data_IF_989460745879
#
_entry.id   IF_989460745879
#
_cell.length_a   1.000
_cell.length_b   1.000
_cell.length_c   1.000
_cell.angle_alpha   90.00
_cell.angle_beta   90.00
_cell.angle_gamma   90.00
#
_symmetry.space_group_name_H-M   'P 1'
#
loop_
_entity.id
_entity.type
_entity.pdbx_description
1 polymer ?
#
# COMPACT_ATOMS: atom_id res chain seq x y z
N UNK A 1 19.13 23.43 9.60
CA UNK A 1 19.96 22.05 9.91
C UNK A 1 18.76 21.47 10.61
N UNK A 2 17.95 20.54 10.19
CA UNK A 2 16.63 19.78 10.48
C UNK A 2 16.59 19.03 8.96
N UNK A 3 17.45 18.87 7.65
CA UNK A 3 17.03 18.56 6.38
C UNK A 3 16.51 17.28 5.75
N UNK A 4 16.92 16.32 6.85
CA UNK A 4 16.21 15.23 6.92
C UNK A 4 14.75 15.04 6.94
N UNK A 5 14.93 15.60 7.89
CA UNK A 5 13.09 15.81 8.35
C UNK A 5 12.25 15.78 7.52
N UNK A 6 12.59 17.08 6.71
CA UNK A 6 11.53 18.15 5.73
C UNK A 6 11.77 16.45 4.14
N UNK A 7 12.92 16.00 4.19
CA UNK A 7 13.01 14.57 3.07
C UNK A 7 11.96 13.87 3.66
N UNK A 8 11.85 12.99 4.81
CA UNK A 8 11.28 12.40 5.56
C UNK A 8 9.56 12.45 5.30
N UNK A 9 9.45 13.68 5.92
CA UNK A 9 7.96 14.64 5.86
C UNK A 9 7.40 14.45 4.75
N UNK A 10 8.40 15.03 3.18
CA UNK A 10 7.85 14.85 2.12
C UNK A 10 7.55 13.81 1.29
N UNK A 11 8.39 12.70 1.42
CA UNK A 11 8.42 11.71 1.14
C UNK A 11 7.20 10.81 1.70
N UNK A 12 7.07 10.92 3.07
CA UNK A 12 5.27 10.11 3.76
C UNK A 12 4.19 11.27 2.69
N UNK A 13 4.57 12.24 2.24
CA UNK A 13 3.34 13.19 1.85
C UNK A 13 3.28 12.42 0.05
N UNK A 14 4.75 12.27 -0.17
CA UNK A 14 4.50 11.72 -1.67
C UNK A 14 3.51 10.31 -1.69
N UNK A 15 4.58 9.78 -0.39
CA UNK A 15 3.87 8.05 -1.18
C UNK A 15 2.08 8.06 -0.52
N UNK A 16 1.80 9.14 0.38
CA UNK A 16 0.19 8.69 1.14
C UNK A 16 -0.42 9.76 -0.33
N UNK A 17 -0.21 10.43 -0.90
CA UNK A 17 -1.39 11.05 -1.96
C UNK A 17 -0.84 10.36 -3.25
N UNK A 18 0.17 9.33 -3.61
CA UNK A 18 0.55 7.99 -4.45
C UNK A 18 -0.82 7.11 -4.29
N UNK A 19 -1.44 7.04 -2.97
CA UNK A 19 -2.14 5.89 -2.67
C UNK A 19 -3.55 6.28 -2.33
N UNK A 20 -3.81 7.42 -3.15
CA UNK A 20 -4.70 8.66 -2.93
C UNK A 20 -5.89 8.24 -1.29
N UNK A 21 -4.79 8.23 -0.44
CA UNK A 21 -5.47 8.76 0.88
C UNK A 21 -5.51 9.90 1.72
N UNK A 22 -6.12 10.29 2.78
CA UNK A 22 -6.24 11.24 3.36
C UNK A 22 -5.47 11.14 4.71
N UNK A 23 -5.44 12.09 5.12
CA UNK A 23 -4.23 11.94 6.67
C UNK A 23 -4.88 10.93 7.58
N UNK A 24 -6.62 11.15 7.46
CA UNK A 24 -6.72 10.57 8.43
C UNK A 24 -7.06 9.13 8.23
N UNK A 25 -7.33 8.38 7.04
CA UNK A 25 -7.40 7.22 6.37
C UNK A 25 -5.72 6.42 6.61
N UNK A 26 -4.67 7.00 6.43
CA UNK A 26 -3.37 7.04 6.89
C UNK A 26 -3.38 6.74 7.77
N UNK A 27 -3.56 7.43 8.94
CA UNK A 27 -4.15 7.29 10.16
C UNK A 27 -4.48 5.96 10.66
N UNK A 28 -5.50 6.46 10.70
CA UNK A 28 -6.61 4.61 10.70
C UNK A 28 -5.83 3.16 10.40
N UNK A 29 -5.06 3.05 8.89
CA UNK A 29 -4.49 2.25 8.56
C UNK A 29 -3.57 1.73 9.64
N UNK A 30 -2.88 2.88 10.14
CA UNK A 30 -0.94 2.57 10.94
C UNK A 30 -1.96 2.52 12.20
N UNK A 31 -3.10 2.47 12.71
CA UNK A 31 -3.68 2.65 14.38
C UNK A 31 -2.87 4.31 14.98
N UNK A 32 -2.94 4.90 14.36
CA UNK A 32 -2.42 6.55 15.10
C UNK A 32 -3.46 7.68 14.87
N UNK A 33 -3.59 8.77 15.25
CA UNK A 33 -4.58 10.12 15.18
C UNK A 33 -3.83 10.58 13.96
N UNK A 34 -4.99 10.89 13.52
CA UNK A 34 -4.61 12.13 12.46
C UNK A 34 -3.41 12.99 12.46
N UNK A 35 -3.86 13.39 14.12
CA UNK A 35 -3.34 14.99 14.49
C UNK A 35 -1.67 14.41 14.58
N UNK A 36 -0.94 13.05 14.62
CA UNK A 36 -0.02 12.86 14.57
C UNK A 36 0.69 12.62 13.47
N UNK A 37 -0.06 11.75 12.50
CA UNK A 37 0.18 11.81 10.94
C UNK A 37 0.60 13.00 10.24
N UNK A 38 -0.52 13.89 11.00
CA UNK A 38 -0.47 15.78 10.51
C UNK A 38 0.49 16.61 10.53
N UNK A 39 1.70 16.07 11.96
CA UNK A 39 2.63 16.92 12.62
C UNK A 39 4.15 15.88 11.87
N UNK A 40 3.85 14.55 11.42
CA UNK A 40 5.18 14.23 10.44
C UNK A 40 4.98 14.56 9.58
N UNK A 41 3.60 14.55 8.39
CA UNK A 41 3.72 15.51 6.95
C UNK A 41 4.50 16.88 6.90
N UNK A 42 4.18 17.43 8.50
CA UNK A 42 4.62 18.96 8.60
C UNK A 42 6.46 19.40 8.86
N UNK A 43 7.05 18.07 9.15
CA UNK A 43 8.10 18.14 9.89
C UNK A 43 8.40 18.36 11.45
N UNK A 44 7.17 18.77 12.05
CA UNK A 44 6.78 19.10 13.03
C UNK A 44 7.70 17.63 14.40
N UNK A 45 7.55 16.79 13.94
CA UNK A 45 7.79 15.63 14.48
C UNK A 45 8.37 14.38 13.62
N UNK A 46 9.18 13.75 14.11
CA UNK A 46 9.41 12.54 13.17
C UNK A 46 8.18 11.44 13.82
N UNK A 47 8.03 10.36 13.24
CA UNK A 47 7.72 8.85 13.55
C UNK A 47 8.72 8.50 13.83
N UNK A 48 8.26 7.69 14.66
CA UNK A 48 9.46 6.74 15.27
C UNK A 48 9.91 5.61 14.77
N UNK A 49 10.93 5.00 14.58
CA UNK A 49 11.54 3.72 14.03
C UNK A 49 10.63 2.77 13.97
N UNK A 50 9.99 2.21 14.85
CA UNK A 50 8.85 1.43 14.74
C UNK A 50 7.85 1.48 14.05
N UNK A 51 7.37 2.94 13.54
CA UNK A 51 6.38 3.34 12.93
C UNK A 51 7.38 3.45 11.48
N UNK A 52 8.12 3.84 11.39
CA UNK A 52 9.15 3.66 10.17
C UNK A 52 8.85 2.92 9.53
N UNK A 53 9.25 1.53 10.08
CA UNK A 53 9.37 -0.16 9.85
C UNK A 53 7.80 0.09 9.18
N UNK A 54 6.94 -0.26 9.90
CA UNK A 54 5.52 -0.24 9.68
C UNK A 54 4.90 0.67 8.53
N UNK A 55 5.52 2.09 8.44
CA UNK A 55 5.17 2.54 7.20
C UNK A 55 6.10 2.03 5.79
N UNK A 56 7.49 1.37 6.02
CA UNK A 56 7.97 0.53 4.95
C UNK A 56 7.30 -0.94 4.61
N UNK A 57 7.03 -0.87 5.57
CA UNK A 57 6.01 -2.67 5.40
C UNK A 57 4.81 -2.29 4.43
N UNK A 58 3.82 -1.03 4.93
CA UNK A 58 2.65 -0.88 4.19
C UNK A 58 2.38 -0.43 2.80
N UNK A 59 3.91 0.49 2.77
CA UNK A 59 4.00 1.17 1.13
C UNK A 59 5.02 -0.27 0.27
N UNK A 60 5.62 -1.04 1.42
CA UNK A 60 6.53 -2.04 0.44
C UNK A 60 8.02 -1.14 0.14
N UNK A 61 8.46 -0.53 0.88
CA UNK A 61 9.68 0.06 0.52
C UNK A 61 10.55 -0.13 1.62
N UNK A 62 11.88 0.45 1.26
CA UNK A 62 13.29 0.18 2.74
C UNK A 62 12.91 1.43 3.14
N UNK A 63 13.03 1.35 4.64
CA UNK A 63 13.52 2.93 5.83
C UNK A 63 14.36 3.61 4.86
N UNK A 64 15.45 2.94 3.90
CA UNK A 64 16.10 4.25 3.31
C UNK A 64 15.79 5.04 2.02
N UNK A 65 14.82 4.77 1.69
CA UNK A 65 13.98 4.88 0.99
C UNK A 65 13.37 6.12 1.33
N UNK A 66 13.07 6.30 2.78
CA UNK A 66 12.28 7.74 3.20
C UNK A 66 13.52 8.35 3.32
N UNK A 67 14.53 8.48 3.18
CA UNK A 67 15.80 9.29 3.78
C UNK A 67 16.24 9.66 2.72
N UNK A 68 16.12 9.26 1.22
CA UNK A 68 16.54 9.88 0.07
C UNK A 68 15.63 10.75 -0.83
N UNK A 69 16.13 11.84 -0.77
CA UNK A 69 15.66 13.00 -1.76
C UNK A 69 15.12 12.10 -3.05
N UNK A 70 13.82 12.72 -3.11
CA UNK A 70 12.27 12.24 -3.65
C UNK A 70 12.93 12.58 -5.48
N UNK A 71 13.74 13.75 -5.98
CA UNK A 71 14.01 14.33 -6.92
C UNK A 71 15.54 13.14 -7.34
N UNK A 72 15.94 12.39 -6.83
CA UNK A 72 17.28 11.64 -6.72
C UNK A 72 16.70 10.50 -7.61
N UNK A 73 17.92 10.47 -9.26
CA UNK A 73 17.14 9.39 -10.00
C UNK A 73 17.42 7.88 -9.22
N UNK A 74 16.25 7.30 -8.80
CA UNK A 74 16.36 5.92 -8.37
C UNK A 74 17.24 4.78 -9.23
N UNK A 75 18.02 4.41 -8.97
CA UNK A 75 18.76 3.47 -10.41
C UNK A 75 17.78 1.94 -8.97
N UNK A 76 17.49 1.17 -10.51
CA UNK A 76 16.38 0.40 -10.23
C UNK A 76 17.56 -0.90 -9.61
N UNK A 77 17.08 -1.42 -8.37
CA UNK A 77 17.61 -2.55 -7.79
C UNK A 77 16.33 -3.18 -7.82
N UNK A 78 16.25 -4.23 -8.46
CA UNK A 78 15.45 -5.57 -9.01
C UNK A 78 16.40 -6.65 -8.60
N UNK A 79 16.29 -7.62 -7.68
CA UNK A 79 17.38 -8.34 -7.72
C UNK A 79 17.19 -9.03 -5.95
N UNK A 80 16.33 -9.94 -5.45
CA UNK A 80 15.85 -11.50 -5.83
C UNK A 80 14.69 -11.43 -4.92
N UNK A 81 13.36 -12.45 -5.45
CA UNK A 81 12.73 -13.58 -4.01
C UNK A 81 13.00 -14.56 -4.53
N UNK A 82 13.25 -15.69 -3.77
CA UNK A 82 13.05 -17.22 -3.87
C UNK A 82 13.49 -17.97 -2.55
N UNK A 83 12.59 -18.34 -1.65
CA UNK A 83 12.21 -19.56 -2.17
C UNK A 83 11.77 -19.97 -0.67
N UNK A 84 10.63 -20.51 -0.44
CA UNK A 84 9.70 -21.13 0.65
C UNK A 84 9.48 -22.06 0.60
N UNK A 85 9.76 -23.46 1.48
CA UNK A 85 9.04 -24.99 1.16
C UNK A 85 9.99 -26.08 2.20
N UNK A 86 9.75 -25.79 3.25
CA UNK A 86 10.14 -27.66 4.18
C UNK A 86 9.48 -28.59 3.49
N UNK A 87 10.08 -29.61 3.89
CA UNK A 87 9.34 -30.90 3.81
C UNK A 87 10.30 -31.68 5.28
N UNK A 88 9.37 -32.04 6.37
CA UNK A 88 10.38 -33.29 6.98
C UNK A 88 10.25 -34.49 6.39
N UNK A 89 11.10 -35.42 6.70
CA UNK A 89 10.21 -36.97 7.06
C UNK A 89 11.13 -37.33 8.09
N UNK A 90 10.66 -37.88 9.12
CA UNK A 90 10.70 -38.66 10.34
C UNK A 90 12.30 -39.91 9.98
N UNK A 91 12.99 -39.93 10.59
CA UNK A 91 13.40 -41.74 11.16
C UNK A 91 14.74 -41.52 12.18
N UNK A 92 15.01 -41.15 13.27
CA UNK A 92 15.89 -41.88 14.35
C UNK A 92 16.16 -43.31 14.21
N UNK A 93 17.39 -44.13 13.91
CA UNK A 93 18.32 -44.23 15.12
C UNK A 93 19.46 -43.93 14.45
N UNK A 94 20.41 -43.55 15.97
CA UNK A 94 21.40 -44.13 16.32
C UNK A 94 22.76 -43.81 15.67
N UNK A 95 23.62 -43.16 16.12
CA UNK A 95 24.94 -43.51 16.75
C UNK A 95 25.96 -42.22 16.29
N UNK A 96 26.58 -41.34 17.56
CA UNK A 96 28.06 -41.27 17.82
C UNK A 96 28.40 -39.98 17.23
N UNK A 97 29.08 -39.45 18.41
CA UNK A 97 29.85 -37.66 18.45
C UNK A 97 30.60 -38.08 17.30
N UNK A 98 30.69 -36.64 16.56
CA UNK A 98 32.34 -35.74 16.32
C UNK A 98 32.20 -34.68 15.35
N UNK A 99 32.38 -33.25 16.01
CA UNK A 99 33.06 -32.48 15.28
C UNK A 99 32.59 -32.04 14.23
N UNK A 100 32.14 -30.41 14.53
CA UNK A 100 33.06 -29.35 13.35
C UNK A 100 32.60 -29.08 11.95
N UNK A 101 32.22 -27.71 11.84
CA UNK A 101 31.78 -27.15 10.27
C UNK A 101 30.67 -27.30 9.72
N UNK A 102 29.88 -26.47 9.40
CA UNK A 102 28.84 -25.65 8.57
C UNK A 102 29.16 -24.97 7.61
N UNK A 103 29.23 -25.52 6.16
CA UNK A 103 29.62 -24.45 5.31
C UNK A 103 27.83 -24.07 4.71
N UNK A 104 28.19 -22.80 3.76
CA UNK A 104 27.94 -22.72 2.36
C UNK A 104 26.67 -23.95 1.25
N UNK A 105 26.07 -22.79 0.84
CA UNK A 105 25.10 -23.45 -0.46
C UNK A 105 23.76 -24.30 -0.53
N UNK A 106 22.57 -23.03 -0.85
CA UNK A 106 22.20 -23.67 -1.96
C UNK A 106 20.51 -24.09 -2.15
N UNK A 107 19.85 -23.11 -2.85
CA UNK A 107 18.45 -23.68 -4.12
C UNK A 107 17.39 -24.20 -3.72
N UNK A 108 16.06 -23.26 -3.64
CA UNK A 108 15.33 -22.92 -4.94
C UNK A 108 14.24 -24.66 -5.20
N UNK A 109 12.77 -24.39 -4.88
CA UNK A 109 12.18 -24.11 -6.08
C UNK A 109 10.62 -23.67 -5.68
N UNK A 110 11.00 -22.73 -6.58
CA UNK A 110 10.16 -21.67 -8.01
C UNK A 110 8.25 -22.08 -7.10
N UNK A 111 7.54 -21.77 -7.48
CA UNK A 111 6.04 -21.67 -8.12
C UNK A 111 5.19 -20.34 -8.21
N UNK A 112 5.32 -20.66 -9.43
CA UNK A 112 4.42 -19.34 -10.17
C UNK A 112 3.21 -18.53 -10.38
N UNK A 113 3.22 -17.10 -10.65
CA UNK A 113 1.89 -16.81 -11.12
C UNK A 113 2.33 -15.44 -10.79
N UNK A 114 1.82 -14.20 -11.73
CA UNK A 114 1.92 -13.74 -13.09
C UNK A 114 1.16 -12.46 -13.16
N UNK A 115 1.63 -12.10 -14.66
CA UNK A 115 1.40 -11.10 -14.70
C UNK A 115 0.21 -9.77 -14.17
N UNK A 116 1.07 -8.73 -14.57
CA UNK A 116 0.47 -7.33 -14.55
C UNK A 116 1.09 -6.01 -14.99
N UNK A 117 1.28 -6.25 -16.12
CA UNK A 117 0.02 -5.15 -17.10
C UNK A 117 -0.71 -4.93 -16.86
N UNK A 118 -1.12 -3.77 -16.90
CA UNK A 118 -2.87 -3.37 -17.13
C UNK A 118 -2.81 -2.16 -15.60
N UNK A 119 -2.90 -0.80 -16.07
CA UNK A 119 -3.66 0.48 -14.98
C UNK A 119 -3.67 0.70 -16.09
N UNK A 120 -4.21 0.68 -17.04
CA UNK A 120 -5.13 1.75 -17.90
C UNK A 120 -6.58 1.74 -18.42
N UNK A 121 -7.24 0.69 -17.51
CA UNK A 121 -8.45 0.03 -17.48
C UNK A 121 -9.13 0.88 -16.69
N UNK A 122 -8.48 1.36 -15.10
CA UNK A 122 -9.09 2.12 -13.89
C UNK A 122 -10.28 3.27 -14.44
N UNK A 123 -9.72 3.86 -15.38
CA UNK A 123 -10.60 5.54 -15.41
C UNK A 123 -12.05 5.00 -15.95
N UNK A 124 -12.67 4.03 -16.81
CA UNK A 124 -13.51 3.99 -17.03
C UNK A 124 -14.79 3.49 -16.11
N UNK A 125 -14.26 2.70 -15.17
CA UNK A 125 -15.46 1.97 -14.23
C UNK A 125 -15.75 3.04 -13.32
N UNK A 126 -15.14 4.49 -13.25
CA UNK A 126 -15.41 5.38 -11.93
C UNK A 126 -16.60 6.32 -12.74
N UNK A 127 -16.33 6.54 -14.14
CA UNK A 127 -16.73 7.03 -15.14
C UNK A 127 -18.44 6.96 -15.13
N UNK A 128 -18.83 5.50 -15.51
CA UNK A 128 -19.84 4.58 -15.57
C UNK A 128 -20.90 4.75 -14.04
N UNK A 129 -20.31 4.67 -12.94
CA UNK A 129 -20.90 4.60 -11.83
C UNK A 129 -21.93 5.70 -11.65
N UNK A 130 -21.07 7.17 -12.25
CA UNK A 130 -21.91 8.00 -11.57
C UNK A 130 -23.08 8.49 -13.13
N UNK A 131 -22.89 7.71 -14.70
CA UNK A 131 -23.77 7.73 -15.46
C UNK A 131 -24.77 7.27 -14.62
N UNK A 132 -24.78 6.02 -14.48
CA UNK A 132 -25.75 4.91 -14.07
C UNK A 132 -26.75 5.85 -12.79
N UNK A 133 -26.08 6.47 -11.89
CA UNK A 133 -26.46 7.07 -10.91
C UNK A 133 -27.60 7.92 -11.16
N UNK A 134 -27.06 8.77 -12.16
CA UNK A 134 -27.57 10.28 -12.58
C UNK A 134 -28.61 9.65 -13.50
N UNK A 135 -28.92 8.46 -14.17
CA UNK A 135 -29.78 7.75 -15.16
C UNK A 135 -31.17 7.30 -13.92
N UNK A 136 -30.90 6.65 -13.18
CA UNK A 136 -31.55 6.23 -12.00
C UNK A 136 -32.49 7.02 -11.49
N UNK A 137 -32.23 8.53 -10.92
CA UNK A 137 -32.44 10.07 -10.57
C UNK A 137 -33.13 10.80 -11.51
N UNK A 138 -32.38 10.30 -12.88
CA UNK A 138 -33.98 11.19 -13.54
C UNK A 138 -34.92 10.37 -14.10
N UNK A 139 -34.85 8.93 -14.21
CA UNK A 139 -36.15 8.09 -14.43
C UNK A 139 -37.11 8.27 -13.04
N UNK A 140 -36.43 8.36 -11.78
CA UNK A 140 -37.52 8.41 -10.40
C UNK A 140 -38.41 9.58 -10.64
N UNK A 141 -37.68 10.80 -11.00
CA UNK A 141 -38.06 11.99 -11.17
C UNK A 141 -39.26 12.08 -12.35
N UNK A 142 -39.18 11.55 -13.77
CA UNK A 142 -39.87 11.48 -14.52
C UNK A 142 -41.20 10.18 -14.09
N UNK A 143 -40.81 9.43 -13.21
CA UNK A 143 -41.69 9.02 -12.96
C UNK A 143 -42.87 9.21 -11.83
N UNK A 144 -42.02 9.79 -10.85
CA UNK A 144 -42.78 11.22 -9.82
C UNK A 144 -44.08 12.36 -10.73
N UNK A 145 -43.03 12.19 -11.47
CA UNK A 145 -43.89 13.74 -12.18
C UNK A 145 -45.21 13.34 -12.94
N UNK A 146 -44.66 11.77 -14.06
CA UNK A 146 -46.15 11.33 -14.51
C UNK A 146 -47.38 10.43 -13.17
N UNK A 147 -46.68 10.26 -12.53
CA UNK A 147 -47.68 9.36 -11.34
C UNK A 147 -48.31 10.33 -10.50
N UNK A 148 -48.35 12.23 -10.38
CA UNK A 148 -48.45 12.62 -9.33
C UNK A 148 -48.84 14.60 -10.36
N UNK A 149 -49.97 14.35 -11.32
CA UNK A 149 -50.04 15.05 -12.07
C UNK A 149 -51.46 16.07 -10.78
N UNK A 150 -52.21 15.27 -9.95
CA UNK A 150 -53.45 16.15 -9.67
C UNK A 150 -53.04 16.97 -8.60
N UNK A 151 -51.57 16.91 -7.85
CA UNK A 151 -51.80 18.36 -6.82
C UNK A 151 -51.18 19.45 -7.65
N UNK A 152 -50.80 19.94 -8.80
CA UNK A 152 -50.32 20.69 -9.32
C UNK A 152 -51.37 21.98 -9.27
N UNK A 153 -52.86 21.81 -9.36
CA UNK A 153 -54.05 22.61 -9.52
C UNK A 153 -54.95 22.65 -8.90
N UNK A 154 -54.88 22.86 -7.22
CA UNK A 154 -55.57 23.15 -6.65
C UNK A 154 -55.27 23.91 -5.28
#
# INVERSE_FOLDING_TARGET
MDDWKHVVAANLVRLRKANQLTQLQLAEQLHYSDKAVSKWERGESLPDLAVMKQLADFYGIRIDDFLNDPDAPQEAAAESAEDSAVPEPDTEPAAESAEESVPEAEAVPASANGSKQQTKNRFIIAGMAAVLVWLVASMIFVVLDAVQPELRYS
#
